data_IF_441638099899
#
_entry.id   IF_441638099899
#
_cell.length_a   1.000
_cell.length_b   1.000
_cell.length_c   1.000
_cell.angle_alpha   90.00
_cell.angle_beta   90.00
_cell.angle_gamma   90.00
#
_symmetry.space_group_name_H-M   'P 1'
#
loop_
_entity.id
_entity.type
_entity.pdbx_description
1 polymer ?
#
# COMPACT_ATOMS: atom_id res chain seq x y z
N UNK A 1 -2.96 13.11 21.06
CA UNK A 1 -4.12 13.25 20.81
C UNK A 1 -5.04 12.64 19.35
N UNK A 2 -4.24 12.21 18.59
CA UNK A 2 -4.76 11.68 17.09
C UNK A 2 -6.03 12.31 16.74
N UNK A 3 -6.29 13.30 16.74
CA UNK A 3 -6.73 13.91 15.80
C UNK A 3 -6.63 14.79 15.07
N UNK A 4 -7.30 15.09 13.72
CA UNK A 4 -8.54 14.41 13.64
C UNK A 4 -9.20 13.03 13.39
N UNK A 5 -8.12 12.03 12.99
CA UNK A 5 -8.14 10.94 12.34
C UNK A 5 -8.92 9.88 13.43
N UNK A 6 -8.83 10.29 14.51
CA UNK A 6 -9.79 8.93 15.84
C UNK A 6 -11.10 9.39 15.63
N UNK A 7 -11.56 10.92 14.92
CA UNK A 7 -12.96 11.13 14.86
C UNK A 7 -13.36 10.69 13.68
N UNK A 8 -12.71 10.74 12.31
CA UNK A 8 -12.80 10.15 11.21
C UNK A 8 -12.94 8.79 11.36
N UNK A 9 -12.61 7.81 12.28
CA UNK A 9 -12.65 6.54 12.22
C UNK A 9 -13.90 5.95 12.74
N UNK A 10 -14.51 7.07 13.16
CA UNK A 10 -15.98 6.75 13.97
C UNK A 10 -16.83 6.61 13.08
N UNK A 11 -16.75 7.41 12.16
CA UNK A 11 -17.91 8.12 11.09
C UNK A 11 -17.59 6.87 9.85
N UNK A 12 -16.76 5.48 10.09
CA UNK A 12 -16.48 4.83 8.87
C UNK A 12 -16.18 5.31 7.88
N UNK A 13 -15.85 6.49 7.27
CA UNK A 13 -15.24 7.89 6.74
C UNK A 13 -13.66 7.64 6.05
N UNK A 14 -12.95 6.80 6.71
CA UNK A 14 -11.77 6.44 6.75
C UNK A 14 -11.11 6.15 5.41
N UNK A 15 -10.74 7.15 4.30
CA UNK A 15 -10.29 7.01 3.14
C UNK A 15 -9.47 6.22 2.98
N UNK A 16 -9.42 5.42 2.63
CA UNK A 16 -7.59 4.99 1.99
C UNK A 16 -6.89 5.90 1.05
N UNK A 17 -5.55 6.18 1.24
CA UNK A 17 -5.14 7.01 0.45
C UNK A 17 -5.35 6.83 -1.65
N UNK A 18 -5.88 7.74 -2.07
CA UNK A 18 -6.27 7.64 -3.25
C UNK A 18 -5.84 6.65 -4.27
N UNK A 19 -4.03 6.70 -3.98
CA UNK A 19 -2.88 5.99 -4.90
C UNK A 19 -3.30 4.67 -4.52
N UNK A 20 -3.34 4.42 -3.22
CA UNK A 20 -3.55 2.92 -2.73
C UNK A 20 -5.30 2.33 -3.25
N UNK A 21 -6.02 2.84 -3.03
CA UNK A 21 -7.17 2.38 -3.50
C UNK A 21 -7.57 1.94 -4.94
N UNK A 22 -6.44 2.88 -5.77
CA UNK A 22 -6.42 2.93 -7.36
C UNK A 22 -5.27 1.82 -7.44
N UNK A 23 -4.48 1.46 -6.95
CA UNK A 23 -3.79 0.29 -6.86
C UNK A 23 -4.70 -1.00 -6.81
N UNK A 24 -5.46 -1.09 -5.28
CA UNK A 24 -6.13 -2.25 -5.17
C UNK A 24 -7.38 -2.24 -6.58
N UNK A 25 -8.21 -1.13 -6.66
CA UNK A 25 -9.14 -1.54 -7.74
C UNK A 25 -8.57 -2.08 -8.36
N UNK A 26 -7.42 -1.67 -9.23
CA UNK A 26 -6.45 -2.13 -10.40
C UNK A 26 -6.44 -3.68 -10.50
N UNK A 27 -6.09 -4.06 -9.19
CA UNK A 27 -6.08 -5.45 -8.67
C UNK A 27 -6.96 -6.40 -8.74
N UNK A 28 -8.32 -5.30 -8.39
CA UNK A 28 -9.72 -5.99 -8.13
C UNK A 28 -10.14 -6.41 -9.73
N UNK A 29 -10.00 -5.50 -10.43
CA UNK A 29 -10.57 -5.57 -11.70
C UNK A 29 -9.74 -6.79 -12.57
N UNK A 30 -8.41 -7.03 -12.59
CA UNK A 30 -7.61 -8.24 -12.76
C UNK A 30 -8.19 -9.77 -12.04
N UNK A 31 -9.21 -9.74 -11.19
CA UNK A 31 -9.69 -10.65 -10.75
C UNK A 31 -9.01 -11.35 -9.28
N UNK A 32 -8.71 -10.49 -8.47
CA UNK A 32 -7.59 -10.52 -7.51
C UNK A 32 -6.98 -11.81 -6.99
N UNK A 33 -6.63 -11.99 -6.27
CA UNK A 33 -5.98 -12.93 -5.89
C UNK A 33 -6.61 -14.46 -6.11
N UNK A 34 -7.92 -14.64 -6.42
CA UNK A 34 -8.35 -15.78 -6.59
C UNK A 34 -8.55 -16.05 -8.08
N UNK A 35 -8.36 -14.79 -8.98
CA UNK A 35 -7.92 -15.08 -10.47
C UNK A 35 -6.42 -15.58 -10.91
N UNK A 36 -5.60 -15.69 -9.98
CA UNK A 36 -4.01 -16.34 -10.10
C UNK A 36 -4.59 -18.18 -10.02
N UNK A 37 -5.42 -18.37 -9.33
CA UNK A 37 -5.84 -19.70 -9.56
C UNK A 37 -6.41 -20.25 -11.03
N UNK A 38 -7.01 -19.89 -11.40
CA UNK A 38 -7.13 -19.75 -12.72
C UNK A 38 -6.68 -19.53 -14.15
N UNK A 39 -5.32 -18.52 -14.13
CA UNK A 39 -4.75 -18.84 -14.74
C UNK A 39 -2.92 -19.53 -14.48
N UNK A 40 -2.78 -19.81 -12.98
CA UNK A 40 -2.36 -21.61 -13.10
C UNK A 40 -2.81 -22.61 -13.68
N UNK A 41 -4.11 -22.89 -13.42
CA UNK A 41 -4.53 -23.44 -14.45
C UNK A 41 -4.40 -23.89 -16.17
N UNK A 42 -4.44 -22.28 -16.54
CA UNK A 42 -4.21 -22.33 -17.62
C UNK A 42 -2.64 -22.72 -17.82
N UNK A 43 -1.71 -22.34 -17.06
CA UNK A 43 -0.55 -22.82 -17.27
C UNK A 43 -0.12 -23.97 -17.20
N UNK A 44 -0.94 -25.15 -16.17
CA UNK A 44 -1.21 -26.39 -16.11
C UNK A 44 -1.59 -27.18 -17.03
N UNK A 45 -2.04 -26.48 -18.19
CA UNK A 45 -2.98 -27.49 -19.52
C UNK A 45 -2.38 -26.69 -20.42
N UNK A 46 -1.75 -25.80 -20.76
CA UNK A 46 -0.17 -25.29 -21.54
C UNK A 46 0.54 -26.37 -21.39
N UNK A 47 1.42 -26.67 -20.52
CA UNK A 47 2.15 -27.21 -19.93
C UNK A 47 2.30 -28.94 -20.21
N UNK A 48 1.04 -29.27 -20.62
CA UNK A 48 0.32 -30.57 -20.39
C UNK A 48 0.15 -31.11 -22.27
N UNK A 49 -0.90 -29.95 -22.91
CA UNK A 49 -0.35 -30.04 -24.01
C UNK A 49 0.74 -29.90 -25.13
N UNK A 50 1.72 -29.34 -24.35
CA UNK A 50 3.31 -28.76 -24.83
C UNK A 50 4.16 -30.29 -24.67
N UNK A 51 3.68 -30.84 -23.85
CA UNK A 51 4.40 -32.31 -23.18
C UNK A 51 3.68 -33.42 -23.96
N UNK A 52 2.47 -33.97 -24.06
CA UNK A 52 1.63 -34.45 -24.86
C UNK A 52 2.23 -34.64 -26.50
N UNK A 53 2.31 -33.22 -26.92
CA UNK A 53 3.11 -33.11 -28.05
C UNK A 53 4.38 -33.40 -28.45
N UNK A 54 5.03 -32.77 -27.73
CA UNK A 54 6.85 -34.32 -27.60
C UNK A 54 6.32 -34.88 -27.47
N UNK A 55 5.89 -35.79 -26.70
CA UNK A 55 5.65 -37.27 -26.58
C UNK A 55 5.52 -37.79 -27.65
N UNK A 56 4.12 -37.52 -28.28
CA UNK A 56 3.54 -37.76 -30.03
C UNK A 56 5.14 -37.46 -30.93
N UNK A 57 5.66 -36.62 -30.98
CA UNK A 57 6.71 -36.63 -31.86
C UNK A 57 8.13 -37.45 -31.43
N UNK A 58 8.11 -37.69 -30.18
CA UNK A 58 9.41 -38.70 -30.05
C UNK A 58 8.61 -40.03 -30.32
N UNK A 59 7.35 -40.46 -30.19
CA UNK A 59 7.05 -42.13 -30.59
C UNK A 59 7.15 -41.63 -32.15
N UNK A 60 6.66 -40.88 -32.68
CA UNK A 60 6.63 -41.13 -34.03
C UNK A 60 8.15 -41.25 -34.43
N UNK A 61 9.38 -40.60 -34.22
CA UNK A 61 10.64 -40.66 -34.14
C UNK A 61 11.13 -42.44 -33.96
N UNK A 62 10.54 -43.15 -32.81
CA UNK A 62 11.21 -44.16 -32.60
C UNK A 62 10.41 -44.93 -33.40
N UNK A 63 9.12 -45.06 -33.51
CA UNK A 63 8.41 -45.98 -34.35
C UNK A 63 8.97 -46.49 -35.66
N UNK A 64 9.48 -44.91 -36.68
CA UNK A 64 10.45 -44.82 -37.27
C UNK A 64 11.68 -45.56 -37.56
N UNK A 65 12.52 -44.73 -36.76
CA UNK A 65 13.78 -45.98 -36.22
C UNK A 65 13.67 -47.07 -35.84
N UNK A 66 12.45 -47.89 -35.38
CA UNK A 66 12.34 -49.09 -34.96
C UNK A 66 12.01 -50.02 -36.43
N UNK A 67 10.97 -49.51 -37.12
CA UNK A 67 10.56 -49.80 -38.48
C UNK A 67 11.96 -49.91 -39.56
N UNK A 68 13.00 -49.13 -39.56
CA UNK A 68 14.39 -48.81 -40.32
C UNK A 68 15.05 -49.97 -39.67
N UNK A 69 15.01 -50.36 -38.41
CA UNK A 69 15.88 -51.91 -37.80
C UNK A 69 15.36 -53.06 -38.05
N UNK A 70 13.60 -53.21 -37.82
CA UNK A 70 13.26 -54.12 -38.82
C UNK A 70 13.45 -54.70 -39.85
N UNK A 71 13.39 -53.60 -41.11
CA UNK A 71 13.98 -53.92 -42.88
C UNK A 71 15.05 -54.24 -42.79
N UNK A 72 15.89 -53.77 -42.39
CA UNK A 72 17.49 -53.91 -42.21
C UNK A 72 17.68 -55.42 -41.71
N UNK A 73 17.19 -55.64 -40.58
CA UNK A 73 17.41 -56.96 -40.20
C UNK A 73 16.68 -57.72 -41.50
N UNK A 74 15.62 -57.46 -41.96
CA UNK A 74 15.03 -58.63 -42.81
C UNK A 74 15.18 -58.62 -44.22
N UNK A 75 15.91 -57.41 -44.86
CA UNK A 75 16.46 -57.38 -46.05
C UNK A 75 17.88 -56.96 -46.21
N UNK A 76 18.62 -56.92 -45.33
CA UNK A 76 19.78 -56.97 -45.47
C UNK A 76 20.81 -56.06 -46.44
N UNK A 77 21.61 -56.69 -47.16
CA UNK A 77 22.16 -56.23 -48.24
C UNK A 77 21.12 -54.98 -49.51
N UNK A 78 19.67 -55.64 -49.29
CA UNK A 78 19.11 -55.45 -50.03
C UNK A 78 18.23 -53.66 -50.05
N UNK A 79 18.43 -53.55 -48.53
CA UNK A 79 18.01 -52.18 -47.68
C UNK A 79 19.05 -50.92 -47.85
N UNK A 80 19.09 -50.37 -48.84
CA UNK A 80 19.98 -49.48 -49.06
C UNK A 80 19.92 -47.92 -48.93
N UNK A 81 18.53 -47.43 -48.09
CA UNK A 81 18.64 -46.33 -47.55
C UNK A 81 19.71 -45.79 -46.38
N UNK A 82 19.61 -44.68 -46.49
CA UNK A 82 20.41 -43.94 -45.22
C UNK A 82 20.18 -44.46 -43.27
N UNK A 83 20.55 -44.67 -42.84
CA UNK A 83 19.94 -45.20 -41.26
C UNK A 83 19.39 -44.19 -41.17
N UNK A 84 18.08 -44.14 -40.08
CA UNK A 84 17.31 -43.47 -39.88
C UNK A 84 17.67 -42.75 -38.38
N UNK A 85 18.76 -43.00 -37.78
CA UNK A 85 19.40 -42.28 -37.11
C UNK A 85 20.36 -41.09 -37.54
N UNK A 86 20.46 -41.47 -38.64
CA UNK A 86 21.59 -39.93 -39.32
C UNK A 86 20.41 -38.95 -39.92
N UNK A 87 19.39 -39.21 -40.66
CA UNK A 87 18.59 -38.45 -41.23
C UNK A 87 17.97 -37.86 -39.48
N UNK A 88 17.48 -38.31 -38.62
CA UNK A 88 16.48 -37.68 -37.56
C UNK A 88 17.39 -36.87 -36.44
N UNK A 89 18.73 -37.11 -36.64
CA UNK A 89 19.54 -36.29 -35.90
C UNK A 89 19.33 -35.17 -35.15
N UNK A 90 18.99 -34.37 -36.39
CA UNK A 90 18.93 -32.99 -35.90
C UNK A 90 17.35 -32.64 -35.44
N UNK A 91 16.80 -33.68 -35.21
CA UNK A 91 15.03 -33.69 -34.63
C UNK A 91 15.45 -34.21 -33.54
N UNK A 92 16.28 -35.04 -32.83
CA UNK A 92 16.16 -36.14 -31.61
C UNK A 92 17.04 -34.46 -30.83
N UNK A 93 18.17 -33.94 -31.61
CA UNK A 93 18.76 -32.74 -30.96
C UNK A 93 17.98 -31.81 -30.20
N UNK A 94 16.84 -31.54 -31.16
CA UNK A 94 15.84 -30.21 -31.05
C UNK A 94 14.35 -30.93 -30.09
N UNK A 95 14.04 -32.34 -29.87
CA UNK A 95 13.40 -32.62 -28.86
C UNK A 95 14.12 -32.90 -28.00
N UNK A 96 15.33 -32.93 -27.67
CA UNK A 96 15.96 -32.63 -26.04
C UNK A 96 16.10 -31.30 -25.87
N UNK A 97 16.34 -30.34 -26.82
CA UNK A 97 16.20 -28.65 -26.07
C UNK A 97 14.77 -28.75 -25.72
N UNK A 98 14.05 -28.64 -26.43
CA UNK A 98 12.86 -28.56 -26.01
C UNK A 98 12.10 -29.63 -24.03
N UNK A 99 12.54 -30.61 -24.56
CA UNK A 99 12.41 -31.61 -23.27
C UNK A 99 13.46 -30.83 -22.42
N UNK A 100 14.52 -30.31 -21.97
CA UNK A 100 15.02 -29.50 -21.21
C UNK A 100 14.37 -28.38 -21.36
N UNK A 101 14.12 -27.40 -22.22
CA UNK A 101 12.97 -26.08 -21.86
C UNK A 101 11.51 -26.79 -20.63
N UNK A 102 10.59 -27.54 -20.98
CA UNK A 102 10.02 -28.33 -20.57
C UNK A 102 10.23 -28.28 -18.60
N UNK A 103 11.18 -29.26 -18.71
CA UNK A 103 11.76 -29.34 -17.37
C UNK A 103 12.21 -27.99 -16.81
N UNK A 104 12.60 -27.19 -17.22
CA UNK A 104 13.37 -25.85 -16.36
C UNK A 104 12.04 -25.23 -16.20
N UNK A 105 10.69 -24.88 -17.42
CA UNK A 105 9.58 -24.23 -17.20
C UNK A 105 8.39 -25.45 -16.07
N UNK A 106 8.51 -26.54 -16.21
CA UNK A 106 7.83 -27.19 -14.52
C UNK A 106 8.63 -26.54 -13.50
N UNK A 107 10.19 -26.36 -13.16
CA UNK A 107 10.46 -26.04 -12.04
C UNK A 107 10.37 -24.54 -11.84
N UNK A 108 9.77 -23.31 -12.41
CA UNK A 108 9.48 -22.81 -12.58
C UNK A 108 8.08 -22.58 -12.42
N UNK A 109 7.39 -23.29 -12.62
CA UNK A 109 5.75 -23.30 -12.24
C UNK A 109 5.67 -23.76 -10.97
N UNK A 110 6.49 -24.32 -10.04
CA UNK A 110 6.61 -24.97 -8.72
C UNK A 110 6.83 -24.19 -8.00
N UNK A 111 7.78 -23.15 -8.46
CA UNK A 111 8.46 -21.69 -7.41
C UNK A 111 7.01 -20.98 -7.57
N UNK A 112 6.52 -20.83 -8.64
CA UNK A 112 5.17 -20.02 -8.63
C UNK A 112 4.27 -20.47 -7.83
N UNK A 113 3.46 -21.54 -7.73
CA UNK A 113 2.82 -22.23 -7.09
C UNK A 113 3.00 -22.21 -5.83
N UNK A 114 4.67 -22.17 -5.42
CA UNK A 114 4.93 -22.67 -4.02
C UNK A 114 4.74 -20.77 -3.28
N UNK A 115 4.97 -19.65 -4.58
CA UNK A 115 4.91 -18.52 -3.93
C UNK A 115 3.55 -17.68 -3.40
N UNK A 116 2.42 -18.26 -4.12
CA UNK A 116 1.14 -18.33 -4.08
C UNK A 116 0.30 -18.84 -3.08
N UNK A 117 1.42 -20.07 -2.47
CA UNK A 117 0.49 -20.69 -1.42
C UNK A 117 1.14 -20.05 -0.22
N UNK A 118 2.27 -19.57 -0.34
CA UNK A 118 2.91 -19.40 0.76
C UNK A 118 2.37 -17.63 1.82
N UNK A 119 2.27 -16.85 0.15
CA UNK A 119 1.37 -15.23 0.51
C UNK A 119 -0.09 -15.06 0.48
N UNK A 120 -0.66 -16.42 0.23
CA UNK A 120 -1.86 -16.44 0.40
C UNK A 120 -2.74 -15.91 1.21
N UNK A 121 -2.48 -15.67 2.38
CA UNK A 121 -2.44 -15.36 3.42
C UNK A 121 -2.44 -13.62 3.68
N UNK A 122 -1.25 -13.38 3.07
CA UNK A 122 -0.63 -11.82 2.87
C UNK A 122 -2.11 -10.99 1.75
N UNK A 123 -2.19 -11.96 0.71
CA UNK A 123 -2.79 -11.47 -0.01
C UNK A 123 -4.33 -11.22 -0.25
N UNK A 124 -4.61 -12.15 0.74
CA UNK A 124 -6.74 -12.19 1.53
C UNK A 124 -7.04 -10.96 1.27
N UNK A 125 -6.25 -10.09 1.95
CA UNK A 125 -6.92 -8.63 2.33
C UNK A 125 -7.12 -7.95 1.17
N UNK A 126 -7.01 -8.47 -0.20
CA UNK A 126 -7.19 -7.26 -1.33
C UNK A 126 -8.66 -8.13 -2.08
N UNK A 127 -9.19 -9.22 -1.28
CA UNK A 127 -10.14 -9.54 -1.47
C UNK A 127 -11.65 -9.03 -0.84
N UNK A 128 -11.00 -8.46 0.35
CA UNK A 128 -12.24 -7.77 0.86
C UNK A 128 -12.91 -6.37 -0.24
N UNK A 129 -14.36 -6.63 -0.05
CA UNK A 129 -14.83 -5.39 -0.68
C UNK A 129 -16.34 -4.98 -0.07
N UNK A 130 -15.77 -3.11 0.67
CA UNK A 130 -15.16 -2.49 0.08
C UNK A 130 -13.78 -2.68 0.48
N UNK A 131 -12.63 -2.69 -0.02
CA UNK A 131 -11.35 -2.79 0.82
C UNK A 131 -11.25 -2.12 2.14
N UNK A 132 -11.81 -0.29 2.18
CA UNK A 132 -11.68 -0.02 3.50
C UNK A 132 -12.63 -1.31 4.59
N UNK A 133 -13.00 -2.44 4.76
CA UNK A 133 -14.11 -2.96 5.74
C UNK A 133 -12.82 -3.96 6.28
N UNK A 134 -11.56 -3.89 5.45
CA UNK A 134 -10.34 -4.58 6.21
C UNK A 134 -9.13 -3.49 7.13
N UNK A 135 -9.91 -2.39 6.74
CA UNK A 135 -9.25 -1.60 7.96
C UNK A 135 -9.37 -1.49 9.26
N UNK A 136 -8.84 -1.26 10.53
CA UNK A 136 -9.27 -1.50 11.68
C UNK A 136 -10.22 -0.09 11.91
N UNK A 137 -11.74 -0.56 12.15
CA UNK A 137 -12.73 0.47 12.70
C UNK A 137 -12.75 0.96 13.91
N UNK A 138 -12.99 2.14 14.24
CA UNK A 138 -13.19 2.21 15.73
C UNK A 138 -15.20 1.53 15.82
N UNK A 139 -14.95 0.83 16.62
CA UNK A 139 -16.45 -0.01 16.76
C UNK A 139 -16.70 1.29 18.03
N UNK A 140 -18.58 1.70 17.68
CA UNK A 140 -19.75 2.09 18.71
C UNK A 140 -19.34 1.15 19.88
N UNK A 141 -19.41 1.64 21.26
CA UNK A 141 -19.88 0.33 22.30
C UNK A 141 -21.07 -0.18 21.79
N UNK A 142 -21.27 -1.37 21.83
CA UNK A 142 -22.18 -2.17 21.74
C UNK A 142 -23.80 -1.72 22.37
N UNK A 143 -23.44 -1.09 23.42
CA UNK A 143 -24.67 -0.49 24.62
C UNK A 143 -24.04 1.42 24.68
N UNK A 144 -24.55 1.64 23.87
CA UNK A 144 -25.46 3.17 24.35
C UNK A 144 -25.88 3.78 23.09
N UNK A 145 -26.77 4.42 23.37
CA UNK A 145 -27.99 5.16 22.52
C UNK A 145 -28.83 6.52 23.10
N UNK A 146 -27.64 7.16 23.36
CA UNK A 146 -27.82 8.77 23.51
C UNK A 146 -27.00 9.48 22.63
N UNK A 147 -28.04 10.76 22.26
CA UNK A 147 -27.73 11.90 21.73
C UNK A 147 -26.52 12.69 22.01
N UNK A 148 -25.75 12.55 23.51
CA UNK A 148 -24.63 12.52 23.59
C UNK A 148 -23.82 12.70 23.21
N UNK A 149 -23.71 11.33 22.26
CA UNK A 149 -22.25 10.52 22.03
C UNK A 149 -22.27 11.46 20.86
N UNK A 150 -22.89 11.37 19.91
CA UNK A 150 -23.53 12.37 18.34
C UNK A 150 -22.76 14.01 18.87
N UNK A 151 -23.80 14.47 20.09
CA UNK A 151 -23.15 16.46 20.53
C UNK A 151 -21.47 16.33 20.63
N UNK A 152 -20.64 15.09 21.47
CA UNK A 152 -19.34 15.28 21.74
C UNK A 152 -18.88 15.09 20.83
N UNK A 153 -19.10 14.01 19.53
CA UNK A 153 -18.32 14.15 18.55
C UNK A 153 -18.28 15.06 17.62
N UNK A 154 -19.56 15.43 17.54
CA UNK A 154 -20.10 16.98 16.68
C UNK A 154 -19.37 17.95 17.42
N UNK A 155 -19.57 18.14 18.05
CA UNK A 155 -18.52 19.70 19.40
C UNK A 155 -16.74 19.24 18.79
N UNK A 156 -16.92 18.53 18.85
CA UNK A 156 -15.13 18.07 18.66
C UNK A 156 -14.60 18.46 17.13
N UNK A 157 -15.59 17.59 15.91
CA UNK A 157 -15.46 18.40 14.88
C UNK A 157 -15.32 20.02 14.94
N UNK A 158 -16.81 20.29 15.33
CA UNK A 158 -16.84 21.55 15.48
C UNK A 158 -15.94 22.76 16.11
N UNK A 159 -14.78 22.36 17.11
CA UNK A 159 -13.63 23.01 17.38
C UNK A 159 -12.52 22.77 16.68
N UNK A 160 -12.03 21.31 15.91
CA UNK A 160 -11.21 21.18 14.91
C UNK A 160 -11.28 22.66 13.98
N UNK A 161 -12.44 22.54 13.60
CA UNK A 161 -12.78 23.60 11.91
C UNK A 161 -12.56 24.77 12.78
N UNK A 162 -12.75 25.27 13.76
CA UNK A 162 -12.99 26.57 14.59
C UNK A 162 -10.90 26.84 14.26
N UNK A 163 -10.01 25.82 14.87
CA UNK A 163 -9.22 25.57 14.68
C UNK A 163 -8.43 25.85 13.60
N UNK A 164 -9.06 25.58 12.66
CA UNK A 164 -8.34 25.43 10.89
C UNK A 164 -8.50 27.14 10.53
N UNK A 165 -9.61 27.83 10.96
CA UNK A 165 -10.59 28.28 10.52
C UNK A 165 -9.33 30.01 11.67
N UNK A 166 -8.78 29.22 12.66
CA UNK A 166 -7.91 31.04 13.06
C UNK A 166 -6.62 30.64 12.21
N UNK A 167 -6.42 29.39 11.87
CA UNK A 167 -4.94 28.68 11.03
C UNK A 167 -4.90 29.89 9.80
N UNK A 168 -6.47 29.73 9.43
CA UNK A 168 -6.19 30.56 7.89
C UNK A 168 -6.27 31.86 8.13
N UNK A 169 -6.87 32.43 9.18
CA UNK A 169 -6.98 33.22 9.73
C UNK A 169 -5.59 34.51 9.87
N UNK A 170 -4.63 33.62 10.48
CA UNK A 170 -3.22 33.69 11.09
C UNK A 170 -2.20 33.71 9.88
N UNK A 171 -2.60 33.02 8.40
CA UNK A 171 -2.31 33.31 7.35
C UNK A 171 -2.90 34.40 6.35
N UNK A 172 -3.57 34.96 6.57
CA UNK A 172 -3.86 36.59 6.13
C UNK A 172 -3.40 37.28 7.22
N UNK A 173 -3.24 37.26 8.39
CA UNK A 173 -3.01 38.18 8.96
C UNK A 173 -1.52 38.44 8.38
N UNK A 174 -0.32 37.24 8.29
CA UNK A 174 0.88 37.52 7.92
C UNK A 174 1.20 37.97 6.63
N UNK A 175 0.04 37.85 5.69
CA UNK A 175 0.28 38.34 4.15
C UNK A 175 -0.18 39.73 4.41
N UNK A 176 -0.84 40.26 5.08
CA UNK A 176 -1.28 41.91 4.93
C UNK A 176 0.02 42.75 6.20
N UNK A 177 0.72 41.72 6.85
CA UNK A 177 1.95 42.28 7.38
C UNK A 177 2.93 42.31 6.43
N UNK A 178 3.04 41.39 5.62
CA UNK A 178 4.33 40.98 4.51
C UNK A 178 3.51 42.61 3.56
N UNK A 179 2.82 42.69 2.88
CA UNK A 179 2.40 43.86 2.32
C UNK A 179 2.16 45.24 3.09
N UNK A 180 1.91 45.38 4.12
CA UNK A 180 2.37 46.78 5.11
C UNK A 180 4.06 47.02 4.89
N UNK A 181 4.73 46.24 5.11
CA UNK A 181 6.05 45.91 5.23
C UNK A 181 6.36 46.65 3.35
N UNK A 182 6.23 46.01 2.42
CA UNK A 182 6.03 45.94 0.96
C UNK A 182 6.00 47.49 0.86
N UNK A 183 5.12 48.05 1.32
CA UNK A 183 4.26 49.56 1.32
C UNK A 183 5.22 50.71 2.01
N UNK A 184 5.38 50.43 2.68
CA UNK A 184 5.96 50.96 3.84
C UNK A 184 8.11 51.80 3.56
N UNK A 185 7.52 52.74 2.87
CA UNK A 185 8.86 53.79 2.43
C UNK A 185 8.55 54.86 3.45
N UNK A 186 10.02 54.59 4.38
CA UNK A 186 9.93 56.11 4.99
C UNK A 186 11.00 57.05 4.65
N UNK A 187 11.61 56.62 3.84
CA UNK A 187 12.83 57.79 3.35
C UNK A 187 12.41 58.69 2.52
N UNK A 188 11.60 58.69 1.87
CA UNK A 188 10.53 60.18 1.51
C UNK A 188 10.45 61.15 3.09
N UNK A 189 9.67 60.51 4.11
CA UNK A 189 9.47 60.99 5.15
C UNK A 189 10.61 61.67 6.10
N UNK A 190 11.92 60.60 6.31
CA UNK A 190 12.71 61.14 6.60
C UNK A 190 13.56 61.89 6.24
N UNK A 191 13.63 62.24 4.64
CA UNK A 191 13.85 63.47 4.43
C UNK A 191 13.28 64.73 4.28
N UNK A 192 11.73 64.36 4.50
CA UNK A 192 11.29 66.02 4.88
C UNK A 192 11.01 66.05 6.65
N UNK A 193 11.82 65.33 7.24
CA UNK A 193 11.41 65.42 8.87
C UNK A 193 12.82 66.64 9.23
N UNK A 194 12.56 67.51 9.85
CA UNK A 194 13.25 68.70 9.97
C UNK A 194 13.20 68.41 11.62
N UNK A 195 12.32 67.30 12.52
CA UNK A 195 12.66 67.53 13.92
C UNK A 195 12.93 65.94 14.52
N UNK A 196 12.50 65.06 15.88
CA UNK A 196 12.75 64.04 16.11
C UNK A 196 12.41 62.91 15.32
N UNK A 197 13.59 62.35 14.34
CA UNK A 197 13.72 60.86 13.90
C UNK A 197 12.73 59.46 14.97
N UNK A 198 13.02 59.81 16.40
CA UNK A 198 12.29 58.96 17.07
C UNK A 198 11.07 59.06 17.21
N UNK A 199 10.18 60.16 17.46
CA UNK A 199 8.79 60.13 17.14
C UNK A 199 8.42 60.20 15.67
N UNK A 200 8.68 60.10 14.88
CA UNK A 200 8.94 59.55 13.25
C UNK A 200 8.55 57.92 12.95
N UNK A 201 9.77 57.52 14.13
CA UNK A 201 9.72 55.94 14.04
C UNK A 201 8.73 55.34 14.45
N UNK A 202 8.50 55.86 16.01
CA UNK A 202 7.30 55.28 16.53
C UNK A 202 6.05 55.77 15.93
N UNK A 203 5.58 56.38 15.65
CA UNK A 203 4.70 56.99 14.57
C UNK A 203 4.54 56.06 13.54
N UNK A 204 5.25 55.60 12.45
CA UNK A 204 5.29 54.78 11.25
C UNK A 204 5.42 53.41 11.90
N UNK A 205 5.93 52.91 13.22
CA UNK A 205 5.71 51.54 13.44
C UNK A 205 4.12 51.22 14.03
N UNK A 206 3.50 52.45 14.81
CA UNK A 206 2.38 52.43 15.55
C UNK A 206 1.01 51.88 14.42
N UNK A 207 1.45 51.95 12.81
CA UNK A 207 0.54 51.50 12.25
C UNK A 207 0.26 49.72 12.30
N UNK A 208 1.48 49.26 12.73
CA UNK A 208 1.14 47.88 13.08
C UNK A 208 0.74 47.69 13.85
N UNK A 209 0.45 48.13 14.82
CA UNK A 209 -0.57 48.13 16.41
C UNK A 209 -1.68 47.07 16.19
N UNK A 210 -2.67 47.57 14.84
CA UNK A 210 -3.91 46.91 14.57
C UNK A 210 -3.89 45.38 14.68
N UNK A 211 -2.74 45.12 13.61
CA UNK A 211 -2.17 43.75 13.28
C UNK A 211 -1.27 42.87 14.80
N UNK A 212 -0.95 43.83 15.30
CA UNK A 212 -0.68 43.25 16.26
C UNK A 212 -1.47 42.91 17.56
N UNK A 213 -2.57 43.80 17.69
CA UNK A 213 -3.90 43.09 18.58
C UNK A 213 -4.11 42.32 17.84
N UNK A 214 -4.64 42.01 16.46
CA UNK A 214 -5.48 41.27 16.21
C UNK A 214 -4.59 39.46 16.14
N UNK A 215 -3.06 39.62 16.09
CA UNK A 215 -1.96 38.38 16.15
C UNK A 215 -2.54 38.11 17.76
N UNK A 216 -2.70 39.17 18.69
CA UNK A 216 -2.71 38.97 19.98
C UNK A 216 -4.53 38.21 20.30
N UNK A 217 -4.82 38.08 19.60
CA UNK A 217 -6.65 37.66 19.71
C UNK A 217 -6.70 36.71 19.05
N UNK A 218 -6.38 36.47 17.99
CA UNK A 218 -5.73 35.09 17.56
C UNK A 218 -5.52 34.27 18.22
N UNK A 219 -3.96 34.66 19.01
CA UNK A 219 -3.51 33.54 19.91
C UNK A 219 -3.76 33.39 21.50
N UNK A 220 -5.00 34.22 21.99
CA UNK A 220 -5.63 33.84 23.00
C UNK A 220 -7.05 32.65 22.60
N UNK A 221 -7.68 33.42 21.46
CA UNK A 221 -8.72 32.31 20.98
C UNK A 221 -8.13 31.31 20.70
N UNK A 222 -6.72 30.73 20.71
CA UNK A 222 -6.02 29.58 19.79
C UNK A 222 -6.07 28.92 21.08
N UNK A 223 -5.22 29.65 22.30
CA UNK A 223 -5.49 29.29 23.84
C UNK A 223 -6.54 28.42 23.96
N UNK A 224 -7.79 29.22 23.75
CA UNK A 224 -9.19 28.62 24.81
C UNK A 224 -9.65 27.92 23.31
N UNK A 225 -9.73 27.60 22.72
CA UNK A 225 -10.37 26.52 21.92
C UNK A 225 -8.92 25.12 21.83
N UNK A 226 -7.73 25.09 22.31
CA UNK A 226 -7.25 23.84 22.34
C UNK A 226 -7.31 23.58 24.08
N UNK A 227 -8.31 24.52 24.98
CA UNK A 227 -8.25 23.77 26.17
C UNK A 227 -9.65 23.24 25.69
N UNK A 228 -10.23 23.75 24.87
CA UNK A 228 -11.76 22.51 24.23
C UNK A 228 -11.92 21.49 23.68
N UNK A 229 -10.68 22.03 23.17
CA UNK A 229 -10.54 20.46 22.24
C UNK A 229 -9.58 19.07 22.90
N UNK A 230 -8.90 19.91 23.96
CA UNK A 230 -8.42 18.85 24.82
C UNK A 230 -9.37 18.12 26.08
N UNK A 231 -10.34 19.20 26.53
CA UNK A 231 -11.03 18.64 27.32
C UNK A 231 -12.87 17.78 26.53
N UNK A 232 -12.74 18.13 25.74
CA UNK A 232 -13.92 17.27 24.47
C UNK A 232 -12.99 16.07 24.39
N UNK A 233 -11.60 15.86 24.02
CA UNK A 233 -10.83 14.75 23.41
C UNK A 233 -10.83 14.10 24.68
N UNK A 234 -10.53 14.23 25.75
CA UNK A 234 -10.59 13.77 27.32
C UNK A 234 -11.63 12.76 27.23
N UNK A 235 -13.18 13.95 26.96
CA UNK A 235 -14.42 13.02 27.03
C UNK A 235 -14.68 11.75 26.09
N UNK A 236 -14.30 12.47 25.06
CA UNK A 236 -13.79 11.53 23.74
C UNK A 236 -13.75 9.93 24.37
N UNK A 237 -12.15 10.63 24.41
CA UNK A 237 -11.91 8.95 24.83
C UNK A 237 -11.83 8.45 26.00
N UNK A 238 -12.80 8.62 27.07
CA UNK A 238 -13.58 7.99 28.17
C UNK A 238 -14.73 7.51 27.64
N UNK A 239 -15.48 8.07 26.68
CA UNK A 239 -16.40 7.31 26.22
C UNK A 239 -16.60 6.10 24.90
N UNK A 240 -15.79 6.61 24.27
CA UNK A 240 -14.96 5.54 23.18
C UNK A 240 -14.08 4.81 23.84
N UNK A 241 -14.32 3.83 24.46
CA UNK A 241 -13.46 2.98 25.51
C UNK A 241 -12.42 2.87 24.26
N UNK A 242 -11.18 3.04 23.86
CA UNK A 242 -10.18 3.39 23.32
C UNK A 242 -9.09 1.80 23.83
N UNK A 243 -8.97 1.87 25.17
CA UNK A 243 -8.75 0.46 25.98
C UNK A 243 -9.20 -0.77 25.89
N UNK A 244 -10.16 -0.77 25.43
CA UNK A 244 -11.07 -2.59 25.05
C UNK A 244 -10.60 -2.64 23.44
N UNK A 245 -10.73 -1.52 22.60
CA UNK A 245 -10.59 -1.39 21.56
C UNK A 245 -9.08 -1.69 20.65
N UNK A 246 -8.44 -1.24 21.85
CA UNK A 246 -6.97 -1.31 21.55
C UNK A 246 -6.76 -3.07 22.22
N UNK A 247 -7.32 -3.54 23.29
CA UNK A 247 -7.29 -4.95 23.45
C UNK A 247 -7.57 -6.12 22.17
N UNK A 248 -8.63 -5.39 21.64
CA UNK A 248 -9.02 -6.49 20.23
C UNK A 248 -7.63 -6.25 19.33
N UNK A 249 -7.60 -5.03 19.02
CA UNK A 249 -6.30 -4.53 18.11
C UNK A 249 -4.93 -5.74 18.23
N UNK A 250 -4.49 -5.44 19.96
CA UNK A 250 -3.73 -6.78 20.12
C UNK A 250 -3.46 -8.20 20.10
N UNK A 251 -4.86 -8.09 20.15
CA UNK A 251 -5.10 -10.04 20.60
C UNK A 251 -5.67 -10.55 18.87
N UNK A 252 -6.07 -9.50 17.65
CA UNK A 252 -5.51 -10.01 16.47
C UNK A 252 -4.04 -9.67 16.21
N UNK A 253 -3.50 -8.15 16.33
CA UNK A 253 -1.88 -8.84 16.26
C UNK A 253 -1.17 -10.19 16.65
N UNK A 254 -1.40 -10.60 17.41
CA UNK A 254 -0.54 -11.77 18.62
C UNK A 254 -0.89 -13.02 17.55
N UNK A 255 -2.09 -12.96 16.17
CA UNK A 255 -2.13 -13.94 15.45
C UNK A 255 -1.49 -14.03 14.55
N UNK A 256 -0.56 -13.33 14.11
CA UNK A 256 0.23 -13.33 12.68
C UNK A 256 1.56 -13.29 13.29
N UNK A 257 2.15 -14.64 13.89
CA UNK A 257 3.34 -14.93 14.15
C UNK A 257 4.59 -14.70 12.98
N UNK A 258 4.71 -13.56 11.88
CA UNK A 258 5.15 -13.75 10.29
C UNK A 258 6.35 -12.64 10.94
N UNK A 259 6.63 -12.20 12.45
CA UNK A 259 7.93 -11.62 12.32
C UNK A 259 8.87 -11.70 13.15
N UNK A 260 8.69 -12.89 13.63
CA UNK A 260 9.98 -13.40 14.58
C UNK A 260 11.24 -13.71 13.97
N UNK A 261 11.36 -13.66 12.25
CA UNK A 261 12.66 -14.07 11.82
C UNK A 261 13.30 -12.87 10.42
N UNK A 262 12.60 -11.86 10.92
CA UNK A 262 13.80 -10.57 9.87
C UNK A 262 15.00 -10.24 10.72
N UNK A 263 16.40 -10.17 10.57
CA UNK A 263 16.86 -9.40 11.47
C UNK A 263 17.15 -8.63 11.13
N UNK A 264 17.09 -7.56 12.28
CA UNK A 264 16.95 -6.00 12.51
C UNK A 264 18.40 -5.12 11.66
N UNK A 265 18.50 -5.14 10.40
CA UNK A 265 19.24 -4.10 9.92
C UNK A 265 19.41 -3.41 9.08
N UNK A 266 17.64 -2.71 8.48
CA UNK A 266 17.75 -2.07 7.21
C UNK A 266 17.38 -0.68 7.30
N UNK A 267 16.61 -0.01 8.85
CA UNK A 267 16.08 1.39 9.34
C UNK A 267 16.98 1.71 10.27
N UNK A 268 18.35 1.66 10.70
CA UNK A 268 18.63 2.29 11.59
C UNK A 268 18.51 2.78 12.65
N UNK A 269 16.85 2.18 13.51
CA UNK A 269 16.58 2.30 14.80
C UNK A 269 17.07 1.30 15.71
N UNK A 270 18.13 2.37 16.44
CA UNK A 270 18.58 1.93 17.95
C UNK A 270 17.22 1.29 19.04
N UNK A 271 16.80 0.74 19.47
CA UNK A 271 16.23 0.03 20.39
C UNK A 271 16.23 0.73 21.72
N UNK A 272 17.20 1.48 22.16
CA UNK A 272 17.38 1.70 22.87
C UNK A 272 17.08 3.33 23.23
N UNK A 273 15.71 3.35 23.50
CA UNK A 273 15.16 4.91 23.86
C UNK A 273 13.75 5.10 23.36
N UNK A 274 12.53 4.29 23.23
CA UNK A 274 11.52 4.16 22.89
C UNK A 274 10.54 4.55 24.74
N UNK A 275 10.09 5.61 25.37
CA UNK A 275 9.25 5.91 26.39
C UNK A 275 8.12 4.71 26.18
N UNK A 276 7.89 4.39 27.69
CA UNK A 276 6.65 3.05 27.65
C UNK A 276 5.17 4.28 27.64
N UNK A 277 4.74 4.58 26.67
CA UNK A 277 3.78 6.10 27.18
C UNK A 277 2.54 5.33 25.91
N UNK A 278 1.86 4.80 26.44
CA UNK A 278 0.38 4.33 25.79
C UNK A 278 -0.33 5.10 24.97
N UNK A 279 -0.06 5.86 24.06
CA UNK A 279 -0.66 7.23 23.10
C UNK A 279 -0.29 7.16 21.98
N UNK A 280 0.09 5.35 21.84
CA UNK A 280 1.04 5.45 20.17
C UNK A 280 -0.08 4.31 19.22
N UNK A 281 -1.29 3.96 19.46
CA UNK A 281 -2.06 2.92 18.92
C UNK A 281 -2.91 2.71 17.65
N UNK A 282 -3.37 3.89 17.13
CA UNK A 282 -4.01 3.71 15.55
C UNK A 282 -3.67 4.01 14.70
N UNK A 283 -3.37 5.43 14.90
CA UNK A 283 -2.50 5.87 13.68
C UNK A 283 -0.97 4.96 13.00
N UNK A 284 -0.56 4.27 13.87
CA UNK A 284 0.42 3.48 13.69
C UNK A 284 -0.58 1.95 13.40
N UNK A 285 -1.76 1.44 14.04
CA UNK A 285 -1.88 0.65 13.32
C UNK A 285 -2.65 0.72 12.46
N UNK A 286 -3.50 1.76 11.52
CA UNK A 286 -3.44 2.21 10.25
C UNK A 286 -2.30 2.05 8.90
N UNK A 287 -1.15 2.45 9.96
CA UNK A 287 0.02 2.94 8.93
C UNK A 287 0.48 1.36 8.69
N UNK A 288 0.26 0.27 9.88
CA UNK A 288 0.68 -1.20 9.65
C UNK A 288 -0.24 -1.36 8.44
N UNK A 289 -1.83 -1.23 8.65
CA UNK A 289 -2.60 -2.24 7.64
C UNK A 289 -2.27 -1.51 5.79
N UNK A 290 -2.13 0.13 5.50
CA UNK A 290 -1.68 0.66 4.61
C UNK A 290 -0.56 -0.34 3.86
N UNK A 291 0.61 -0.82 4.75
CA UNK A 291 2.19 -1.51 4.19
C UNK A 291 1.52 -2.65 4.50
N UNK A 292 0.61 -3.05 5.22
CA UNK A 292 0.26 -4.63 4.70
C UNK A 292 -0.61 -4.77 3.24
N UNK A 293 -1.48 -3.78 3.04
CA UNK A 293 -1.86 -3.83 1.66
C UNK A 293 -1.21 -3.83 -0.19
N UNK A 294 -0.10 -2.69 0.20
CA UNK A 294 1.06 -1.98 -0.39
C UNK A 294 1.81 -3.66 -0.16
N UNK A 295 2.27 -4.00 0.47
CA UNK A 295 2.76 -5.96 0.12
C UNK A 295 2.12 -6.66 -0.10
N UNK A 296 0.91 -6.76 -0.01
CA UNK A 296 -0.10 -7.41 -0.74
C UNK A 296 -0.26 -7.14 -2.40
N UNK A 297 -0.37 -5.77 -2.57
CA UNK A 297 -0.27 -5.15 -3.75
C UNK A 297 0.94 -5.95 -5.03
N UNK A 298 2.64 -5.60 -3.81
CA UNK A 298 3.81 -5.75 -5.02
C UNK A 298 3.90 -7.37 -5.02
N UNK A 299 3.95 -8.38 -4.08
CA UNK A 299 3.45 -9.72 -4.09
C UNK A 299 2.25 -10.40 -5.31
N UNK A 300 1.22 -9.61 -5.12
CA UNK A 300 0.12 -10.31 -6.54
C UNK A 300 0.80 -9.64 -7.99
N UNK A 301 1.45 -8.37 -7.75
CA UNK A 301 2.03 -7.93 -9.10
C UNK A 301 2.89 -8.65 -9.56
N UNK A 302 4.13 -9.21 -8.85
CA UNK A 302 5.25 -9.70 -9.47
C UNK A 302 4.83 -11.63 -9.64
N UNK A 303 3.32 -11.80 -8.69
CA UNK A 303 3.54 -13.04 -9.30
C UNK A 303 2.30 -13.36 -10.42
N UNK A 304 1.49 -12.25 -10.39
CA UNK A 304 0.96 -11.88 -11.76
C UNK A 304 1.72 -12.00 -12.90
N UNK A 305 3.19 -11.33 -12.96
CA UNK A 305 3.93 -11.00 -13.96
C UNK A 305 4.63 -12.23 -14.37
N UNK A 306 4.72 -13.08 -13.33
CA UNK A 306 5.57 -14.59 -13.49
C UNK A 306 4.62 -15.26 -14.20
N UNK A 307 3.80 -15.53 -13.99
CA UNK A 307 2.95 -16.43 -14.23
C UNK A 307 2.43 -15.99 -16.07
N UNK A 308 2.20 -14.50 -16.50
CA UNK A 308 2.06 -14.17 -17.95
C UNK A 308 3.50 -14.28 -18.56
N UNK A 309 4.41 -14.21 -17.81
CA UNK A 309 5.60 -14.65 -18.74
C UNK A 309 6.15 -15.78 -19.39
N UNK A 310 5.41 -17.03 -18.22
CA UNK A 310 4.96 -18.41 -18.46
C UNK A 310 3.76 -18.35 -19.06
N UNK A 311 3.04 -18.12 -19.04
CA UNK A 311 1.83 -17.86 -20.43
C UNK A 311 2.23 -18.09 -21.63
N UNK A 312 3.22 -16.58 -21.85
CA UNK A 312 3.73 -15.98 -23.15
C UNK A 312 4.78 -16.95 -23.60
N UNK A 313 5.66 -17.19 -22.72
CA UNK A 313 6.76 -18.36 -23.00
C UNK A 313 6.59 -19.68 -23.86
N UNK A 314 5.26 -20.24 -23.13
CA UNK A 314 4.63 -21.42 -23.64
C UNK A 314 3.60 -21.34 -24.87
N UNK A 315 3.43 -20.42 -24.98
CA UNK A 315 2.65 -19.89 -26.69
C UNK A 315 3.49 -19.61 -28.00
N UNK A 316 5.00 -19.39 -27.21
CA UNK A 316 6.03 -18.89 -28.17
C UNK A 316 6.73 -20.67 -28.61
N UNK A 317 6.43 -21.20 -27.70
CA UNK A 317 8.21 -22.88 -27.71
C UNK A 317 7.09 -23.40 -28.53
#
# INVERSE_FOLDING_TARGET
MDLPDSVLALDGNTLLPTVLKEDVEAVQICGGPAGLEAELQQLKDLSRVNHEMLIQTEEQLQKEATEDAQFRNQFGTRWTRPQSSTLTKNLQDRLNRFAANLKQAAESDALIDRSVREHSALMSILDSRPIESALPSLSRPIMSLDASEDSIVGALKQSLRQLDTLGAQRAGLEDMLKEMKRKDNILPKLMATAGSHEDLFRKEISKCDHICEEIAKNLGDQEQILMHIQAQNDEFAAIFNFEDYKGKIISSLSYSSFWVHTPANIFGFSTSSLPDDPIFDLSVSREKTYKQIEAAIAKYREIKENINDGIVSREME
#
